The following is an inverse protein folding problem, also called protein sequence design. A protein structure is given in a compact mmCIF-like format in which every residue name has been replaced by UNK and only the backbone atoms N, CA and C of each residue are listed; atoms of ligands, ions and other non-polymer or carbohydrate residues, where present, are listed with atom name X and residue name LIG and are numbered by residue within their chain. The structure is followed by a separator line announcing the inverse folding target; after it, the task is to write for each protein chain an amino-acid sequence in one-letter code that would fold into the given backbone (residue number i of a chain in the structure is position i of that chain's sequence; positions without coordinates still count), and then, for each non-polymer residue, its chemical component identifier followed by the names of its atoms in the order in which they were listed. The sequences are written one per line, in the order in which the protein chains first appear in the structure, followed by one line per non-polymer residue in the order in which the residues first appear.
data_IF_482015512932
#
_entry.id   IF_482015512932
#
_cell.length_a   1.000
_cell.length_b   1.000
_cell.length_c   1.000
_cell.angle_alpha   90.00
_cell.angle_beta   90.00
_cell.angle_gamma   90.00
#
_symmetry.space_group_name_H-M   'P 1'
#
loop_
_entity.id
_entity.type
_entity.pdbx_description
1 polymer ?
#
# COMPACT_ATOMS: atom_id res chain seq x y z
N UNK A 1 77.14 52.13 -6.58
CA UNK A 1 76.14 50.96 -6.54
C UNK A 1 77.36 50.15 -5.89
N UNK A 2 77.12 49.89 -4.19
CA UNK A 2 77.59 49.00 -3.25
C UNK A 2 77.29 47.38 -3.30
N UNK A 3 78.12 46.62 -3.49
CA UNK A 3 78.06 44.97 -3.87
C UNK A 3 77.56 44.57 -2.76
N UNK A 4 77.95 44.97 -1.37
CA UNK A 4 77.32 44.21 -0.17
C UNK A 4 76.12 44.25 -0.08
N UNK A 5 75.61 45.06 -0.47
CA UNK A 5 74.22 45.22 -0.22
C UNK A 5 73.32 44.52 -0.78
N UNK A 6 73.64 43.77 -2.21
CA UNK A 6 73.24 42.57 -2.79
C UNK A 6 73.12 41.37 -2.07
N UNK A 7 74.09 41.01 -1.17
CA UNK A 7 74.32 39.47 -0.95
C UNK A 7 73.70 39.42 -0.09
N UNK A 8 73.62 40.68 0.98
CA UNK A 8 72.30 40.40 2.32
C UNK A 8 71.04 40.39 1.76
N UNK A 9 70.63 41.05 0.42
CA UNK A 9 69.21 40.43 0.13
C UNK A 9 69.12 39.21 0.03
N UNK A 10 70.18 37.98 -0.71
CA UNK A 10 69.92 37.29 -0.89
C UNK A 10 69.63 35.72 -0.01
N UNK A 11 69.67 36.02 1.03
CA UNK A 11 69.74 35.37 2.28
C UNK A 11 68.12 35.82 2.96
N UNK A 12 67.61 36.52 2.93
CA UNK A 12 66.00 36.56 3.08
C UNK A 12 64.95 36.22 2.27
N UNK A 13 65.10 34.94 1.74
CA UNK A 13 64.17 34.21 1.64
C UNK A 13 63.25 33.65 2.45
N UNK A 14 62.01 34.11 3.02
CA UNK A 14 61.19 33.97 3.76
C UNK A 14 60.94 32.59 4.13
N UNK A 15 62.06 31.80 5.15
CA UNK A 15 62.27 30.24 5.28
C UNK A 15 60.57 29.74 5.78
N UNK A 16 59.62 30.56 5.37
CA UNK A 16 58.33 29.55 5.75
C UNK A 16 58.19 28.52 4.17
N UNK A 17 59.09 27.38 4.37
CA UNK A 17 59.19 26.93 3.62
C UNK A 17 58.42 26.14 3.36
N UNK A 18 57.68 26.00 1.74
CA UNK A 18 57.00 25.49 0.46
C UNK A 18 56.09 24.17 1.63
N UNK A 19 57.32 23.78 2.47
CA UNK A 19 57.10 22.31 3.24
C UNK A 19 55.20 22.18 4.29
N UNK A 20 55.41 23.41 4.74
CA UNK A 20 54.91 24.08 5.37
C UNK A 20 53.43 24.78 4.76
N UNK A 21 53.41 25.41 4.17
CA UNK A 21 52.29 25.99 3.38
C UNK A 21 51.28 24.33 2.59
N UNK A 22 52.20 23.99 2.09
CA UNK A 22 51.81 22.71 1.61
C UNK A 22 51.06 21.28 3.01
N UNK A 23 51.82 21.57 4.01
CA UNK A 23 51.12 21.02 4.76
C UNK A 23 50.03 21.38 5.22
N UNK A 24 50.02 22.49 5.60
CA UNK A 24 48.83 23.34 6.09
C UNK A 24 47.10 23.00 4.71
N UNK A 25 47.88 23.26 3.40
CA UNK A 25 46.96 23.40 2.26
C UNK A 25 46.32 21.64 1.97
N UNK A 26 47.19 20.61 2.75
CA UNK A 26 46.80 19.38 2.79
C UNK A 26 45.77 18.75 3.71
N UNK A 27 46.39 19.45 5.23
CA UNK A 27 44.95 19.65 6.50
C UNK A 27 43.58 20.06 5.60
N UNK A 28 43.83 21.33 5.15
CA UNK A 28 42.79 22.07 4.78
C UNK A 28 41.95 21.10 3.78
N UNK A 29 42.48 20.58 2.69
CA UNK A 29 41.83 19.33 1.97
C UNK A 29 41.41 18.60 2.30
N UNK A 30 41.99 17.86 3.12
CA UNK A 30 41.06 16.62 4.21
C UNK A 30 40.26 17.66 5.10
N UNK A 31 40.25 18.36 5.68
CA UNK A 31 39.07 19.08 6.82
C UNK A 31 37.70 19.02 5.56
N UNK A 32 38.15 19.83 4.48
CA UNK A 32 37.04 20.22 3.50
C UNK A 32 36.61 18.91 2.92
N UNK A 33 36.70 17.59 2.74
CA UNK A 33 36.60 16.54 2.31
C UNK A 33 35.43 15.94 3.11
N UNK A 34 36.07 15.86 4.24
CA UNK A 34 35.40 15.37 5.56
C UNK A 34 34.08 15.96 5.72
N UNK A 35 33.78 17.30 5.93
CA UNK A 35 32.77 18.18 5.68
C UNK A 35 31.55 17.92 4.51
N UNK A 36 32.19 17.74 3.47
CA UNK A 36 31.96 17.58 2.13
C UNK A 36 30.88 16.26 2.13
N UNK A 37 31.21 15.39 2.40
CA UNK A 37 31.10 13.59 2.77
C UNK A 37 29.89 13.68 3.94
N UNK A 38 30.02 14.42 5.34
CA UNK A 38 28.52 14.79 6.25
C UNK A 38 27.60 15.28 5.65
N UNK A 39 28.04 16.39 4.65
CA UNK A 39 26.85 16.97 3.86
C UNK A 39 26.07 16.03 2.98
N UNK A 40 26.60 15.22 2.29
CA UNK A 40 26.10 14.14 1.28
C UNK A 40 25.71 13.06 2.26
N UNK A 41 26.20 12.66 3.17
CA UNK A 41 25.31 11.80 4.01
C UNK A 41 23.77 12.59 4.68
N UNK A 42 24.05 14.11 5.18
CA UNK A 42 23.11 14.38 5.47
C UNK A 42 21.64 14.69 4.37
N UNK A 43 22.10 14.72 2.93
CA UNK A 43 21.43 14.66 1.94
C UNK A 43 20.57 13.35 1.51
N UNK A 44 21.37 12.23 1.47
CA UNK A 44 20.80 11.04 1.26
C UNK A 44 19.78 10.87 2.58
N UNK A 45 19.63 11.36 3.74
CA UNK A 45 19.52 10.62 4.90
C UNK A 45 17.58 12.16 4.40
N UNK A 46 17.81 13.14 4.34
CA UNK A 46 16.94 13.70 3.95
C UNK A 46 15.40 13.01 2.95
N UNK A 47 16.31 12.55 1.57
CA UNK A 47 16.02 12.46 0.47
C UNK A 47 15.27 10.84 0.87
N UNK A 48 15.89 9.99 1.55
CA UNK A 48 15.55 8.59 2.58
C UNK A 48 14.04 9.20 3.27
N UNK A 49 13.98 9.69 3.66
CA UNK A 49 12.55 10.42 4.71
C UNK A 49 11.58 11.07 3.64
N UNK A 50 11.83 11.31 2.87
CA UNK A 50 11.18 11.86 2.16
C UNK A 50 10.78 10.61 0.90
N UNK A 51 11.10 9.89 0.49
CA UNK A 51 10.73 8.95 -0.35
C UNK A 51 9.89 7.56 0.77
N UNK A 52 10.18 7.78 1.75
CA UNK A 52 9.36 7.15 3.03
C UNK A 52 7.97 7.69 3.38
N UNK A 53 7.80 9.39 3.33
CA UNK A 53 6.60 10.10 3.09
C UNK A 53 5.85 9.79 1.93
N UNK A 54 6.53 9.93 0.84
CA UNK A 54 5.71 9.66 -0.98
C UNK A 54 5.45 7.88 -0.42
N UNK A 55 5.63 6.90 -0.10
CA UNK A 55 5.35 5.98 -0.30
C UNK A 55 4.45 5.19 0.66
N UNK A 56 4.28 5.86 1.58
CA UNK A 56 3.13 5.91 2.68
C UNK A 56 2.09 6.52 1.93
N UNK A 57 2.09 7.67 1.72
CA UNK A 57 0.71 8.26 0.74
C UNK A 57 0.33 8.06 -0.09
N UNK A 58 1.24 7.30 -0.80
CA UNK A 58 0.69 6.29 -2.30
C UNK A 58 0.14 4.98 -1.38
N UNK A 59 0.47 4.53 -0.19
CA UNK A 59 0.33 3.13 -0.16
C UNK A 59 -1.34 3.16 0.37
N UNK A 60 -1.19 4.47 1.34
CA UNK A 60 -2.92 4.95 1.70
C UNK A 60 -4.00 4.93 0.76
N UNK A 61 -3.68 5.73 -0.81
CA UNK A 61 -4.43 5.99 -1.47
C UNK A 61 -4.68 4.53 -2.31
N UNK A 62 -3.64 3.55 -2.63
CA UNK A 62 -3.84 2.16 -3.02
C UNK A 62 -4.45 1.43 -1.82
N UNK A 63 -4.55 2.02 -0.79
CA UNK A 63 -5.75 0.88 0.50
C UNK A 63 -6.83 1.55 -0.12
N UNK A 64 -7.13 2.61 -0.36
CA UNK A 64 -8.65 3.40 -0.13
C UNK A 64 -9.29 2.91 -1.41
N UNK A 65 -8.67 2.82 -2.60
CA UNK A 65 -9.13 2.24 -3.72
C UNK A 65 -9.74 0.83 -3.70
N UNK A 66 -8.89 0.10 -2.96
CA UNK A 66 -9.18 -1.22 -2.87
C UNK A 66 -9.85 -1.49 -1.75
N UNK A 67 -10.62 -0.63 -0.73
CA UNK A 67 -11.85 -1.07 -0.15
C UNK A 67 -13.00 -0.60 -1.15
N UNK A 68 -12.86 0.69 -1.63
CA UNK A 68 -13.77 1.51 -2.71
C UNK A 68 -14.37 0.41 -3.83
N UNK A 69 -13.26 -0.42 -4.35
CA UNK A 69 -13.25 -1.45 -5.51
C UNK A 69 -14.09 -2.57 -4.80
N UNK A 70 -13.79 -3.08 -3.68
CA UNK A 70 -14.45 -4.30 -2.96
C UNK A 70 -15.97 -4.10 -2.42
N UNK A 71 -15.94 -2.77 -2.42
CA UNK A 71 -17.42 -2.50 -1.60
C UNK A 71 -18.57 -1.99 -2.68
N UNK A 72 -17.69 -1.82 -4.47
CA UNK A 72 -18.29 -1.77 -5.68
C UNK A 72 -19.02 -3.53 -5.79
N UNK A 73 -17.79 -3.85 -5.81
CA UNK A 73 -17.79 -5.55 -6.31
C UNK A 73 -19.01 -6.03 -5.71
N UNK A 74 -19.04 -5.87 -4.54
CA UNK A 74 -20.36 -6.52 -3.68
C UNK A 74 -21.63 -5.64 -3.95
N UNK A 75 -21.82 -4.86 -4.05
CA UNK A 75 -22.72 -4.04 -4.48
C UNK A 75 -23.45 -4.51 -5.87
N UNK A 76 -22.16 -4.82 -7.10
CA UNK A 76 -22.73 -5.82 -8.13
C UNK A 76 -23.32 -6.90 -7.90
N UNK A 77 -22.64 -7.91 -7.21
CA UNK A 77 -22.88 -8.93 -6.77
C UNK A 77 -24.09 -9.02 -6.02
N UNK A 78 -24.73 -7.97 -5.43
CA UNK A 78 -25.88 -7.80 -4.99
C UNK A 78 -27.20 -7.73 -5.78
N UNK A 79 -26.71 -7.08 -6.63
CA UNK A 79 -28.12 -6.88 -8.14
C UNK A 79 -27.54 -8.02 -8.76
N UNK A 80 -26.62 -8.66 -8.83
CA UNK A 80 -26.79 -9.67 -9.94
C UNK A 80 -27.31 -11.05 -9.01
N UNK A 81 -27.64 -11.24 -7.93
CA UNK A 81 -28.14 -12.15 -6.94
C UNK A 81 -29.74 -11.67 -7.15
N UNK A 82 -29.90 -10.76 -6.84
CA UNK A 82 -31.52 -9.98 -7.09
C UNK A 82 -32.25 -10.16 -8.28
N UNK A 83 -31.50 -10.27 -9.74
CA UNK A 83 -31.65 -10.18 -11.11
C UNK A 83 -32.30 -12.14 -11.14
N UNK A 84 -30.92 -12.79 -10.82
CA UNK A 84 -31.07 -13.98 -10.29
C UNK A 84 -32.51 -14.56 -9.65
N UNK A 85 -32.65 -13.62 -8.65
CA UNK A 85 -34.38 -14.19 -7.85
C UNK A 85 -34.98 -13.84 -8.87
N UNK A 86 -35.02 -12.88 -9.16
CA UNK A 86 -36.51 -12.21 -10.20
C UNK A 86 -36.55 -13.09 -11.17
N UNK A 87 -35.49 -13.64 -11.97
CA UNK A 87 -35.79 -14.18 -13.38
C UNK A 87 -35.96 -15.67 -12.96
N UNK A 88 -35.30 -16.26 -11.59
CA UNK A 88 -35.91 -17.52 -11.07
C UNK A 88 -37.32 -17.49 -10.78
N UNK A 89 -37.61 -16.45 -10.50
CA UNK A 89 -39.46 -16.45 -10.06
C UNK A 89 -39.91 -16.84 -11.44
N UNK A 90 -40.07 -15.68 -12.54
CA UNK A 90 -40.51 -15.28 -13.76
C UNK A 90 -40.60 -16.81 -14.21
N UNK A 91 -39.55 -17.65 -14.53
CA UNK A 91 -39.49 -18.67 -14.82
C UNK A 91 -40.56 -19.74 -14.22
N UNK A 92 -40.27 -19.87 -12.73
CA UNK A 92 -41.40 -20.26 -12.30
C UNK A 92 -42.73 -20.06 -12.67
N UNK A 93 -43.14 -18.59 -12.60
CA UNK A 93 -44.61 -18.14 -12.57
C UNK A 93 -44.75 -18.56 -14.29
N UNK A 94 -43.85 -18.51 -15.31
CA UNK A 94 -44.11 -19.09 -16.66
C UNK A 94 -44.27 -20.39 -16.93
N UNK A 95 -43.85 -21.58 -15.81
CA UNK A 95 -43.95 -23.04 -16.31
C UNK A 95 -44.68 -22.97 -16.60
N UNK A 96 -45.19 -24.00 -17.56
CA UNK A 96 -46.69 -24.68 -18.55
C UNK A 96 -47.11 -25.62 -17.11
N UNK A 97 -46.51 -26.16 -16.52
CA UNK A 97 -47.09 -26.82 -15.37
C UNK A 97 -47.83 -26.10 -14.22
N UNK A 98 -47.19 -24.49 -14.08
CA UNK A 98 -47.97 -23.67 -13.01
C UNK A 98 -49.23 -23.36 -13.70
N UNK A 99 -48.83 -22.74 -14.98
CA UNK A 99 -49.97 -22.22 -15.73
C UNK A 99 -51.35 -22.78 -15.86
N UNK A 100 -51.53 -24.22 -16.19
CA UNK A 100 -52.18 -24.92 -16.24
C UNK A 100 -52.85 -25.51 -14.75
N UNK A 101 -52.51 -24.84 -13.92
CA UNK A 101 -52.76 -25.20 -12.11
C UNK A 101 -54.11 -24.80 -11.92
N UNK A 102 -55.39 -25.19 -11.60
CA UNK A 102 -56.20 -24.52 -11.09
C UNK A 102 -56.34 -23.91 -9.97
N UNK A 103 -56.93 -23.22 -9.22
CA UNK A 103 -56.71 -22.48 -8.18
C UNK A 103 -57.92 -23.02 -7.26
N UNK A 104 -57.35 -23.35 -6.15
CA UNK A 104 -57.84 -23.96 -5.40
C UNK A 104 -58.72 -23.48 -4.26
N UNK A 105 -60.12 -23.46 -4.50
CA UNK A 105 -61.04 -23.08 -3.61
C UNK A 105 -61.39 -23.55 -2.56
N UNK A 106 -61.23 -23.50 -1.32
CA UNK A 106 -61.23 -23.91 -0.41
C UNK A 106 -60.86 -25.70 0.15
N UNK A 107 -59.26 -25.09 0.16
CA UNK A 107 -58.49 -26.67 0.82
C UNK A 107 -59.07 -27.29 2.14
N UNK A 108 -59.88 -28.12 2.21
CA UNK A 108 -59.62 -28.71 3.54
C UNK A 108 -58.90 -29.33 4.14
N UNK A 109 -57.77 -29.55 3.91
CA UNK A 109 -56.40 -29.72 4.40
C UNK A 109 -55.12 -30.14 3.31
N UNK A 110 -54.07 -29.64 4.23
CA UNK A 110 -52.51 -29.68 3.30
C UNK A 110 -51.92 -30.94 3.95
N UNK A 111 -51.92 -31.77 2.76
CA UNK A 111 -51.07 -33.40 3.38
C UNK A 111 -49.57 -32.68 3.29
N UNK A 112 -49.02 -32.77 4.12
CA UNK A 112 -47.38 -32.39 4.38
C UNK A 112 -47.09 -33.66 4.60
N UNK A 113 -46.13 -33.91 3.07
CA UNK A 113 -45.57 -35.50 3.15
C UNK A 113 -44.57 -35.61 3.95
N UNK A 114 -44.39 -36.16 4.80
CA UNK A 114 -43.63 -37.12 6.36
C UNK A 114 -42.19 -35.78 6.94
N UNK A 115 -42.62 -35.05 7.71
CA UNK A 115 -41.65 -34.44 8.04
C UNK A 115 -41.49 -35.29 10.09
N UNK A 116 -42.72 -36.08 10.34
CA UNK A 116 -43.06 -36.62 11.67
C UNK A 116 -42.77 -37.97 12.21
N UNK A 117 -41.93 -38.84 10.96
CA UNK A 117 -41.69 -40.54 11.30
C UNK A 117 -40.60 -40.87 12.55
N UNK A 118 -39.86 -39.41 12.47
CA UNK A 118 -38.76 -39.62 13.65
C UNK A 118 -38.93 -39.76 14.79
N UNK A 119 -40.34 -38.86 15.08
CA UNK A 119 -39.74 -38.43 16.66
C UNK A 119 -40.93 -39.44 17.42
N UNK A 120 -41.90 -40.49 16.38
CA UNK A 120 -42.55 -41.22 16.96
C UNK A 120 -41.66 -42.17 17.70
N UNK A 121 -40.95 -42.67 17.01
CA UNK A 121 -39.98 -44.36 16.88
C UNK A 121 -38.91 -44.10 18.63
N UNK A 122 -38.75 -42.88 18.48
CA UNK A 122 -37.78 -42.69 19.99
C UNK A 122 -38.86 -42.73 21.49
N UNK A 123 -39.86 -42.14 20.79
CA UNK A 123 -40.74 -42.37 22.40
C UNK A 123 -41.12 -43.77 22.74
N UNK A 124 -40.95 -45.06 21.82
CA UNK A 124 -41.75 -46.17 21.96
C UNK A 124 -40.18 -46.89 22.69
N UNK A 125 -39.21 -46.82 22.84
CA UNK A 125 -38.17 -47.42 23.62
C UNK A 125 -37.21 -47.30 24.77
N UNK A 126 -38.14 -46.42 25.42
CA UNK A 126 -38.23 -45.82 26.86
C UNK A 126 -39.22 -46.76 27.63
#
# INVERSE_FOLDING_TARGET
MNPNLIVMKKWRIPFFSERKTTRENYKLSFTKTYVMALLMIWFLWIYYVWTLNVNATKWYVIRNLEIEKRNLTFEENLVDMKIAEAQSLDNVVNDPAILVMQTAENPQYLVLKDVNLAFLKWNQEQ
#
